data_IF_078649903954
#
_entry.id   IF_078649903954
#
_cell.length_a   1.000
_cell.length_b   1.000
_cell.length_c   1.000
_cell.angle_alpha   90.00
_cell.angle_beta   90.00
_cell.angle_gamma   90.00
#
_symmetry.space_group_name_H-M   'P 1'
#
loop_
_entity.id
_entity.type
_entity.pdbx_description
1 polymer ?
#
# COMPACT_ATOMS: atom_id res chain seq x y z
N UNK A 1 -14.48 -5.34 -8.54
CA UNK A 1 -14.49 -4.14 -9.97
C UNK A 1 -13.33 -4.11 -10.05
N UNK A 2 -12.37 -4.80 -10.62
CA UNK A 2 -11.36 -4.51 -10.61
C UNK A 2 -10.47 -4.50 -12.24
N UNK A 3 -11.21 -4.96 -13.43
CA UNK A 3 -10.70 -5.11 -14.80
C UNK A 3 -10.66 -3.97 -15.31
N UNK A 4 -11.59 -2.51 -15.12
CA UNK A 4 -11.28 -1.50 -15.90
C UNK A 4 -9.89 -0.69 -15.68
N UNK A 5 -9.39 -0.44 -14.57
CA UNK A 5 -7.80 0.15 -13.98
C UNK A 5 -7.00 -0.59 -14.56
N UNK A 6 -6.82 -2.17 -14.62
CA UNK A 6 -6.09 -2.91 -14.61
C UNK A 6 -5.42 -2.56 -16.36
N UNK A 7 -6.36 -2.54 -17.18
CA UNK A 7 -6.80 -2.00 -18.45
C UNK A 7 -6.37 -0.87 -18.66
N UNK A 8 -6.56 -0.22 -18.12
CA UNK A 8 -6.33 1.62 -18.35
C UNK A 8 -5.50 2.11 -17.18
N UNK A 9 -4.36 2.03 -16.88
CA UNK A 9 -3.30 2.25 -15.88
C UNK A 9 -2.73 3.63 -15.29
N UNK A 10 -3.24 4.26 -17.10
CA UNK A 10 -3.23 5.71 -17.22
C UNK A 10 -4.12 6.73 -17.11
N UNK A 11 -5.19 6.30 -16.86
CA UNK A 11 -6.64 6.82 -16.71
C UNK A 11 -7.67 6.45 -15.92
N UNK A 12 -7.13 5.91 -15.07
CA UNK A 12 -8.01 5.09 -14.14
C UNK A 12 -9.07 5.74 -13.17
N UNK A 13 -9.24 7.24 -13.43
CA UNK A 13 -11.03 8.08 -13.13
C UNK A 13 -11.62 7.70 -13.86
N UNK A 14 -11.07 7.25 -15.75
CA UNK A 14 -12.22 6.61 -15.98
C UNK A 14 -13.27 5.53 -16.04
N UNK A 15 -12.80 5.19 -14.79
CA UNK A 15 -13.56 3.78 -14.52
C UNK A 15 -13.94 3.68 -13.13
N UNK A 16 -13.94 4.82 -12.55
CA UNK A 16 -15.01 5.44 -11.36
C UNK A 16 -13.55 5.29 -10.35
N UNK A 17 -12.79 5.03 -10.20
CA UNK A 17 -11.88 4.42 -9.39
C UNK A 17 -11.44 6.34 -8.77
N UNK A 18 -11.49 6.41 -7.50
CA UNK A 18 -11.05 7.75 -7.21
C UNK A 18 -9.66 7.73 -6.73
N UNK A 19 -8.53 9.22 -6.71
CA UNK A 19 -7.22 9.01 -7.35
C UNK A 19 -6.49 8.43 -6.33
N UNK A 20 -7.29 8.01 -5.36
CA UNK A 20 -6.26 7.50 -4.20
C UNK A 20 -6.25 6.10 -4.68
N UNK A 21 -7.96 4.95 -4.72
CA UNK A 21 -7.71 3.99 -5.20
C UNK A 21 -7.13 3.68 -6.38
N UNK A 22 -7.05 4.46 -7.77
CA UNK A 22 -5.87 4.48 -8.49
C UNK A 22 -4.66 4.29 -8.32
N UNK A 23 -4.27 5.01 -7.17
CA UNK A 23 -2.99 5.32 -6.80
C UNK A 23 -2.22 3.82 -5.70
N UNK A 24 -3.31 3.93 -4.96
CA UNK A 24 -3.00 2.14 -4.26
C UNK A 24 -3.21 1.07 -5.23
N UNK A 25 -3.53 0.96 -6.40
CA UNK A 25 -3.45 -0.42 -7.12
C UNK A 25 -2.37 -0.09 -8.02
N UNK A 26 -2.08 1.22 -8.59
CA UNK A 26 -0.81 1.11 -9.13
C UNK A 26 0.45 0.77 -7.96
N UNK A 27 0.47 1.37 -6.74
CA UNK A 27 1.03 0.96 -6.19
C UNK A 27 1.65 -0.31 -5.49
N UNK A 28 0.21 -0.95 -5.49
CA UNK A 28 0.72 -2.18 -4.96
C UNK A 28 1.29 -3.26 -6.25
N UNK A 29 1.29 -3.28 -7.49
CA UNK A 29 2.07 -3.40 -8.41
C UNK A 29 3.64 -3.16 -8.57
N UNK A 30 3.63 -1.73 -7.62
CA UNK A 30 5.08 -1.31 -7.61
C UNK A 30 6.09 -1.83 -6.82
N UNK A 31 5.17 -2.03 -5.35
CA UNK A 31 5.22 -2.50 -3.87
C UNK A 31 6.55 -3.36 -4.04
N UNK A 32 5.87 -4.83 -4.97
CA UNK A 32 7.08 -5.64 -5.03
C UNK A 32 7.72 -5.85 -5.83
N UNK A 33 7.93 -4.73 -7.13
CA UNK A 33 9.48 -4.70 -7.36
C UNK A 33 10.12 -3.42 -6.69
N UNK A 34 9.97 -2.77 -5.78
CA UNK A 34 10.77 -1.92 -5.04
C UNK A 34 11.32 -2.71 -4.13
N UNK A 35 10.25 -3.78 -3.45
CA UNK A 35 11.39 -4.56 -2.05
C UNK A 35 12.06 -5.51 -3.05
N UNK A 36 11.69 -6.11 -4.36
CA UNK A 36 13.27 -7.17 -5.35
C UNK A 36 14.79 -6.31 -5.46
N UNK A 37 14.64 -4.91 -5.54
CA UNK A 37 15.71 -4.01 -5.18
C UNK A 37 16.71 -4.36 -4.03
N UNK A 38 17.60 -4.52 -4.42
CA UNK A 38 18.53 -5.08 -3.40
C UNK A 38 19.29 -3.68 -2.61
N UNK A 39 19.32 -2.15 -3.08
CA UNK A 39 19.65 -1.40 -2.52
C UNK A 39 18.87 0.01 -2.31
N UNK A 40 17.21 -0.69 -1.91
CA UNK A 40 16.46 0.20 -0.99
C UNK A 40 16.72 0.78 0.36
N UNK A 41 16.53 1.61 1.20
CA UNK A 41 17.04 2.04 2.28
C UNK A 41 15.52 0.67 3.33
N UNK A 42 16.70 0.34 4.38
CA UNK A 42 15.94 -0.43 5.41
C UNK A 42 14.78 0.12 5.67
N UNK A 43 14.60 1.02 6.49
CA UNK A 43 13.07 1.49 6.81
C UNK A 43 12.07 1.61 5.44
N UNK A 44 12.46 1.62 4.45
CA UNK A 44 11.67 1.59 3.27
C UNK A 44 11.26 0.28 2.97
N UNK A 45 12.55 -0.81 3.27
CA UNK A 45 12.20 -1.81 3.01
C UNK A 45 11.12 -2.50 3.85
N UNK A 46 10.96 -1.83 5.52
CA UNK A 46 10.05 -2.10 6.64
C UNK A 46 8.20 -1.72 5.70
N UNK A 47 8.46 -0.27 5.89
CA UNK A 47 7.38 0.06 5.64
C UNK A 47 6.66 -0.32 4.11
N UNK A 48 7.18 -1.12 2.77
CA UNK A 48 6.75 -1.95 1.77
C UNK A 48 6.25 -3.45 2.21
N UNK A 49 7.05 -3.92 3.28
CA UNK A 49 7.00 -5.19 4.41
C UNK A 49 5.06 -4.77 4.73
N UNK A 50 5.20 -3.95 5.70
CA UNK A 50 4.47 -3.76 6.45
C UNK A 50 2.92 -3.25 6.04
N UNK A 51 3.32 -2.57 4.41
CA UNK A 51 2.00 -1.93 3.30
C UNK A 51 1.49 -3.47 2.73
N UNK A 52 2.47 -4.75 2.24
CA UNK A 52 1.83 -5.71 1.76
C UNK A 52 1.26 -6.57 2.46
N UNK A 53 1.66 -6.33 3.87
CA UNK A 53 0.58 -7.38 5.55
C UNK A 53 -0.38 -6.91 5.13
N UNK A 54 -0.23 -5.26 5.56
CA UNK A 54 -1.54 -4.36 5.50
C UNK A 54 -2.68 -4.97 4.33
N UNK A 55 -2.22 -5.10 2.96
CA UNK A 55 -3.57 -5.65 2.17
C UNK A 55 -3.86 -7.05 2.49
N UNK A 56 -2.51 -7.83 2.47
CA UNK A 56 -2.89 -9.53 2.56
C UNK A 56 -3.36 -9.46 3.76
N UNK A 57 -3.43 -9.17 4.76
CA UNK A 57 -4.03 -9.61 6.02
C UNK A 57 -5.03 -8.70 6.47
N UNK A 58 -5.66 -7.97 5.84
CA UNK A 58 -6.67 -7.29 5.60
C UNK A 58 -6.71 -6.39 6.64
N UNK A 59 -5.84 -5.07 7.24
CA UNK A 59 -5.45 -4.49 8.54
C UNK A 59 -6.25 -3.19 8.56
N UNK A 60 -7.06 -2.91 9.76
CA UNK A 60 -7.93 -2.09 9.63
C UNK A 60 -6.74 -0.65 9.23
N UNK A 61 -7.38 0.19 8.40
CA UNK A 61 -6.99 1.69 8.20
C UNK A 61 -6.70 1.35 6.58
N UNK A 62 -6.79 2.57 6.13
CA UNK A 62 -6.31 2.61 4.78
C UNK A 62 -4.48 2.52 3.99
N UNK A 63 -4.23 1.26 3.77
CA UNK A 63 -2.67 0.73 3.67
C UNK A 63 -2.10 1.64 3.26
N UNK A 64 -2.61 2.08 1.74
CA UNK A 64 -1.57 2.76 1.67
C UNK A 64 -1.37 4.39 2.09
N UNK A 65 -2.10 4.94 2.70
CA UNK A 65 -2.13 6.33 3.50
C UNK A 65 -0.96 6.05 4.39
N UNK A 66 -1.10 4.74 5.49
CA UNK A 66 -0.17 4.52 6.30
C UNK A 66 1.36 4.41 5.69
N UNK A 67 1.45 4.17 4.53
CA UNK A 67 2.60 3.72 3.72
C UNK A 67 2.96 4.93 3.72
N UNK A 68 2.07 6.25 3.20
CA UNK A 68 2.88 7.69 2.83
C UNK A 68 3.26 8.18 4.62
N UNK A 69 2.71 7.86 5.33
CA UNK A 69 3.45 8.43 6.93
C UNK A 69 4.49 7.22 7.24
N UNK A 70 4.71 6.30 7.01
CA UNK A 70 5.83 5.88 7.26
C UNK A 70 6.63 6.15 5.96
N UNK A 71 6.85 6.36 4.78
CA UNK A 71 7.79 7.09 4.14
C UNK A 71 7.98 8.38 4.41
N UNK A 72 7.01 9.05 4.77
CA UNK A 72 7.43 10.38 5.39
C UNK A 72 8.30 10.73 6.92
N UNK A 73 8.05 9.67 7.66
CA UNK A 73 8.82 9.32 8.97
C UNK A 73 10.27 8.42 8.76
N UNK A 74 10.08 8.02 7.51
CA UNK A 74 11.43 6.75 7.21
C UNK A 74 11.51 5.77 8.23
N UNK A 75 10.27 5.11 8.19
CA UNK A 75 10.48 3.69 8.89
C UNK A 75 9.23 3.33 10.09
N UNK A 76 8.41 5.14 10.68
CA UNK A 76 7.83 4.84 11.32
C UNK A 76 6.17 4.59 11.08
N UNK A 77 6.28 3.23 10.64
CA UNK A 77 4.79 2.80 10.55
C UNK A 77 3.59 2.92 11.65
N UNK A 78 2.81 3.89 11.39
CA UNK A 78 1.59 4.42 12.26
C UNK A 78 0.69 2.81 12.50
N UNK A 79 1.27 2.16 13.64
CA UNK A 79 0.66 1.26 13.88
C UNK A 79 -1.04 1.57 15.35
N UNK A 80 -1.20 2.83 15.01
CA UNK A 80 -2.32 2.86 16.14
C UNK A 80 -3.47 3.49 15.11
N UNK A 81 -3.27 3.91 13.14
CA UNK A 81 -4.28 3.38 12.40
C UNK A 81 -4.32 2.29 11.75
N UNK A 82 -3.00 2.08 11.34
CA UNK A 82 -3.16 1.15 10.43
C UNK A 82 -2.65 -0.32 11.39
N UNK A 83 -3.37 -1.45 11.72
CA UNK A 83 -2.69 -2.73 12.62
C UNK A 83 -4.01 -3.65 12.10
N UNK A 84 -3.09 -5.01 12.17
CA UNK A 84 -3.92 -5.85 11.98
C UNK A 84 -5.33 -5.91 13.03
N UNK A 85 -6.41 -6.32 12.26
CA UNK A 85 -7.59 -6.66 13.04
C UNK A 85 -6.93 -7.79 14.26
N UNK A 86 -7.19 -7.08 15.78
CA UNK A 86 -7.38 -8.31 16.46
C UNK A 86 -8.58 -9.16 16.14
N UNK A 87 -8.05 -10.78 15.85
CA UNK A 87 -8.99 -11.90 16.07
C UNK A 87 -9.40 -11.81 16.93
N UNK A 88 -10.92 -11.48 17.67
CA UNK A 88 -11.61 -11.83 18.69
C UNK A 88 -11.43 -13.25 18.60
N UNK A 89 -11.28 -13.92 19.75
CA UNK A 89 -10.61 -15.39 20.15
C UNK A 89 -12.19 -15.96 20.02
#
# INVERSE_FOLDING_TARGET
MSCCVKTHPTTPERCGATEMEAADILFSGKAASELAKRDIPEWKRSCLEDYVKCQEEDWLGPCYECFRYCEGQQGDWPRDKCRRRKEDP
#
